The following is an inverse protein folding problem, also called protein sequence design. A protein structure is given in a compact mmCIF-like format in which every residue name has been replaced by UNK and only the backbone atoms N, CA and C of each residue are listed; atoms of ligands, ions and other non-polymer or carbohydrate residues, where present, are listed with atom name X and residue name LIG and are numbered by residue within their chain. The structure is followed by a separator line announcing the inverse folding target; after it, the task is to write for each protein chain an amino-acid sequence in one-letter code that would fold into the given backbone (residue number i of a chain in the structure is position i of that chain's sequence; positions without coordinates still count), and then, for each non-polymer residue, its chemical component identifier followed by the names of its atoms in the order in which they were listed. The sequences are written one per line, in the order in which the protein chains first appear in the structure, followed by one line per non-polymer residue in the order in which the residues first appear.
data_IF_586312781216
#
_entry.id   IF_586312781216
#
_cell.length_a   1.000
_cell.length_b   1.000
_cell.length_c   1.000
_cell.angle_alpha   90.00
_cell.angle_beta   90.00
_cell.angle_gamma   90.00
#
_symmetry.space_group_name_H-M   'P 1'
#
loop_
_entity.id
_entity.type
_entity.pdbx_description
1 polymer ?
#
# COMPACT_ATOMS: atom_id res chain seq x y z
N UNK A 1 -10.02 6.16 0.66
CA UNK A 1 -9.10 5.35 1.20
C UNK A 1 -10.38 4.17 2.42
N UNK A 2 -9.98 2.92 2.03
CA UNK A 2 -10.24 2.26 2.82
C UNK A 2 -8.72 1.37 3.71
N UNK A 3 -8.99 1.51 4.76
CA UNK A 3 -8.28 0.90 5.54
C UNK A 3 -8.62 -0.37 6.43
N UNK A 4 -8.25 -1.62 6.08
CA UNK A 4 -8.41 -2.87 6.40
C UNK A 4 -7.83 -3.43 7.36
N UNK A 5 -8.33 -4.79 7.99
CA UNK A 5 -7.50 -5.88 8.59
C UNK A 5 -6.63 -4.93 9.98
N UNK A 6 -5.42 -5.61 9.79
CA UNK A 6 -4.26 -4.76 10.74
C UNK A 6 -3.90 -3.23 10.71
N UNK A 7 -4.42 -3.05 9.22
CA UNK A 7 -4.19 -1.71 8.82
C UNK A 7 -4.84 -0.34 10.27
N UNK A 8 -6.15 -1.42 10.09
CA UNK A 8 -7.37 -0.26 10.59
C UNK A 8 -7.05 -0.26 12.49
N UNK A 9 -6.72 -1.58 12.68
CA UNK A 9 -6.30 -1.84 14.10
C UNK A 9 -5.27 -0.96 14.53
N UNK A 10 -4.27 -0.77 13.62
CA UNK A 10 -3.31 0.06 14.07
C UNK A 10 -3.32 1.63 13.69
N UNK A 11 -4.15 1.95 12.90
CA UNK A 11 -4.87 3.40 13.50
C UNK A 11 -5.55 3.53 14.24
N UNK A 12 -6.79 2.67 14.50
CA UNK A 12 -7.27 3.00 16.00
C UNK A 12 -6.13 3.00 17.70
N UNK A 13 -5.32 2.07 17.36
CA UNK A 13 -4.83 1.96 18.37
C UNK A 13 -3.71 3.04 18.60
N UNK A 14 -3.15 3.98 17.66
CA UNK A 14 -2.67 5.03 17.25
C UNK A 14 -3.30 6.52 17.62
N UNK A 15 -5.08 5.87 17.01
CA UNK A 15 -5.80 7.35 17.68
C UNK A 15 -5.54 7.38 19.53
N UNK A 16 -5.53 6.11 19.71
CA UNK A 16 -5.79 5.89 21.48
C UNK A 16 -4.62 6.74 22.07
N UNK A 17 -3.64 6.99 21.35
CA UNK A 17 -2.22 6.94 22.03
C UNK A 17 -1.75 8.38 21.43
N UNK A 18 -2.52 9.18 20.04
CA UNK A 18 -2.79 10.51 19.34
C UNK A 18 -3.23 11.75 20.20
N UNK A 19 -4.61 10.99 20.64
CA UNK A 19 -5.58 11.52 21.26
C UNK A 19 -6.87 12.60 20.26
N UNK A 20 -7.62 13.19 20.82
CA UNK A 20 -8.99 13.70 20.26
C UNK A 20 -8.81 14.66 19.57
N UNK A 21 -7.35 15.63 20.12
CA UNK A 21 -7.46 16.92 19.51
C UNK A 21 -7.57 17.41 17.76
N UNK A 22 -8.33 18.44 17.29
CA UNK A 22 -7.82 18.53 15.72
C UNK A 22 -7.12 18.79 15.01
N UNK A 23 -6.88 18.09 13.96
CA UNK A 23 -5.17 17.96 13.37
C UNK A 23 -4.81 16.78 12.70
N UNK A 24 -3.60 16.94 12.26
CA UNK A 24 -3.23 15.81 11.55
C UNK A 24 -3.21 14.18 12.21
N UNK A 25 -3.15 13.10 10.96
CA UNK A 25 -3.63 11.87 11.60
C UNK A 25 -2.16 11.41 11.97
N UNK A 26 -1.20 11.63 11.61
CA UNK A 26 0.39 11.48 11.81
C UNK A 26 0.99 12.54 12.60
N UNK A 27 1.19 12.60 13.43
CA UNK A 27 1.94 13.34 14.23
C UNK A 27 3.44 12.96 14.95
N UNK A 28 4.34 14.04 14.70
CA UNK A 28 5.60 13.42 15.50
C UNK A 28 5.42 13.45 17.23
N UNK A 29 6.61 12.42 17.49
CA UNK A 29 6.81 11.84 18.82
C UNK A 29 8.24 12.55 18.92
N UNK A 30 8.17 13.54 20.29
CA UNK A 30 9.62 13.61 20.60
C UNK A 30 10.37 12.85 20.79
N UNK A 31 11.87 12.66 21.38
CA UNK A 31 13.13 11.85 21.96
C UNK A 31 12.12 11.79 23.33
N UNK A 32 11.32 12.47 24.35
CA UNK A 32 10.63 12.18 25.65
C UNK A 32 9.60 11.39 25.16
N UNK A 33 8.70 10.96 24.04
CA UNK A 33 7.65 10.32 24.18
C UNK A 33 6.51 11.58 24.25
N UNK A 34 6.24 12.62 23.83
CA UNK A 34 5.33 13.57 23.81
C UNK A 34 4.75 13.99 22.60
N UNK A 35 3.73 13.61 22.56
CA UNK A 35 2.98 13.95 20.93
C UNK A 35 2.65 15.57 20.68
N UNK A 36 3.69 15.49 19.31
CA UNK A 36 3.52 17.11 19.25
C UNK A 36 2.61 17.26 18.00
N UNK A 37 1.39 18.19 18.40
CA UNK A 37 0.43 18.60 17.04
C UNK A 37 0.66 19.41 15.76
N UNK A 38 1.40 18.75 15.15
CA UNK A 38 2.13 19.59 13.35
C UNK A 38 1.97 18.11 12.78
N UNK A 39 1.93 18.59 11.66
CA UNK A 39 2.26 17.68 10.12
C UNK A 39 3.81 16.92 10.58
N UNK A 40 3.75 15.74 9.91
CA UNK A 40 5.49 14.69 9.96
C UNK A 40 5.94 16.04 8.60
N UNK A 41 6.99 15.91 8.46
CA UNK A 41 7.75 16.40 7.71
C UNK A 41 8.49 14.78 6.49
N UNK A 42 8.04 14.84 5.38
CA UNK A 42 8.52 14.21 4.12
C UNK A 42 9.96 13.68 4.78
N UNK A 43 11.08 14.27 5.24
CA UNK A 43 12.28 14.03 5.63
C UNK A 43 11.78 12.48 7.42
N UNK A 44 11.33 13.04 7.78
CA UNK A 44 10.80 12.20 9.25
C UNK A 44 10.52 11.19 8.73
N UNK A 45 9.96 10.66 7.60
CA UNK A 45 9.02 10.07 7.13
C UNK A 45 10.30 8.93 6.20
N UNK A 46 11.00 9.20 5.60
CA UNK A 46 12.16 8.65 5.24
C UNK A 46 13.31 8.20 6.56
N UNK A 47 13.70 8.68 7.69
CA UNK A 47 14.35 8.80 8.32
C UNK A 47 13.67 7.41 8.91
N UNK A 48 12.26 7.79 9.52
CA UNK A 48 11.82 6.28 10.19
C UNK A 48 11.69 5.25 8.97
N UNK A 49 11.61 5.26 8.11
CA UNK A 49 11.80 4.26 6.98
C UNK A 49 12.78 3.79 7.22
N UNK A 50 14.43 4.51 7.05
CA UNK A 50 15.37 4.05 7.19
C UNK A 50 15.72 3.57 8.46
N UNK A 51 14.70 3.96 9.63
CA UNK A 51 15.06 2.93 10.95
C UNK A 51 14.31 1.96 10.65
N UNK A 52 13.28 1.74 10.43
CA UNK A 52 12.87 0.67 10.19
C UNK A 52 13.01 -0.68 9.31
N UNK A 53 13.76 -0.30 8.46
CA UNK A 53 14.69 -1.19 7.39
C UNK A 53 15.68 -2.05 8.12
N UNK A 54 16.74 -0.76 8.58
CA UNK A 54 17.96 -1.36 9.15
C UNK A 54 17.06 -2.42 10.73
N UNK A 55 15.88 -2.03 11.12
CA UNK A 55 15.79 -3.04 12.49
C UNK A 55 15.35 -4.24 11.95
N UNK A 56 14.16 -4.19 11.18
CA UNK A 56 14.17 -5.80 10.15
C UNK A 56 15.17 -6.68 9.67
N UNK A 57 16.65 -5.87 9.45
CA UNK A 57 17.57 -6.19 8.71
C UNK A 57 17.38 -6.62 7.19
N UNK A 58 16.55 -5.35 6.56
CA UNK A 58 16.27 -5.41 5.01
C UNK A 58 17.48 -4.14 4.28
N UNK A 59 17.19 -4.30 2.84
CA UNK A 59 17.53 -3.44 2.50
C UNK A 59 16.96 -2.16 2.30
N UNK A 60 17.18 -1.09 2.51
CA UNK A 60 16.81 0.59 2.62
C UNK A 60 15.90 0.78 1.42
N UNK A 61 14.42 0.93 1.91
CA UNK A 61 13.26 1.36 0.80
C UNK A 61 12.67 2.87 1.37
N UNK A 62 12.08 3.24 0.09
CA UNK A 62 11.57 4.56 -0.13
C UNK A 62 9.81 4.40 0.23
N UNK A 63 8.92 5.53 1.01
CA UNK A 63 7.73 5.44 0.92
C UNK A 63 7.08 5.37 -1.55
N UNK A 64 8.07 5.28 -2.13
CA UNK A 64 7.36 5.21 -3.49
C UNK A 64 7.43 3.65 -3.81
N UNK A 65 8.72 3.23 -2.98
CA UNK A 65 8.88 1.77 -2.77
C UNK A 65 7.53 0.77 -1.97
N UNK A 66 7.46 1.30 -0.88
CA UNK A 66 5.98 0.81 -0.87
C UNK A 66 4.70 0.94 -1.49
N UNK A 67 4.64 2.19 -2.18
CA UNK A 67 3.30 1.97 -2.95
C UNK A 67 3.39 0.88 -4.21
N UNK A 68 4.75 1.19 -4.77
CA UNK A 68 4.85 -0.42 -5.81
C UNK A 68 4.62 -1.37 -5.13
N UNK A 69 5.89 -1.58 -4.12
CA UNK A 69 4.69 -3.11 -3.60
C UNK A 69 3.32 -3.52 -3.20
N UNK A 70 2.51 -2.29 -2.69
CA UNK A 70 1.57 -2.11 -2.99
C UNK A 70 0.59 -2.29 -4.23
N UNK A 71 0.82 -1.63 -4.81
CA UNK A 71 -0.05 -1.62 -6.29
C UNK A 71 0.29 -3.42 -6.80
N UNK A 72 1.96 -3.65 -7.20
CA UNK A 72 2.03 -4.88 -7.56
C UNK A 72 1.37 -6.35 -6.64
N UNK A 73 1.58 -6.17 -5.20
CA UNK A 73 0.63 -7.38 -4.27
C UNK A 73 -0.73 -7.11 -4.90
N UNK A 74 -1.18 -6.57 -5.07
CA UNK A 74 -3.12 -6.00 -5.28
C UNK A 74 -3.14 -6.66 -6.33
N UNK A 75 -2.31 -6.23 -7.29
CA UNK A 75 -2.32 -7.23 -8.95
C UNK A 75 -2.48 -8.53 -9.08
N UNK A 76 -1.26 -8.77 -8.33
CA UNK A 76 -0.64 -10.28 -7.99
C UNK A 76 -1.62 -11.14 -7.73
N UNK A 77 -2.76 -10.87 -6.64
CA UNK A 77 -3.20 -11.03 -5.75
C UNK A 77 -5.07 -10.78 -6.67
N UNK A 78 -4.98 -10.80 -7.50
CA UNK A 78 -6.11 -10.94 -8.56
C UNK A 78 -7.05 -9.54 -8.44
N UNK A 79 -6.68 -8.55 -7.81
CA UNK A 79 -7.50 -6.99 -8.13
C UNK A 79 -7.37 -6.33 -9.32
N UNK A 80 -8.41 -5.75 -9.29
CA UNK A 80 -8.80 -5.00 -10.84
C UNK A 80 -7.43 -3.98 -11.17
N UNK A 81 -7.26 -3.42 -12.46
CA UNK A 81 -6.28 -2.46 -12.50
C UNK A 81 -6.67 -1.20 -12.27
N UNK A 82 -8.05 -0.93 -12.83
CA UNK A 82 -8.74 0.46 -12.64
C UNK A 82 -9.13 0.59 -10.77
N UNK A 83 -9.40 -0.47 -10.26
CA UNK A 83 -9.82 -0.39 -8.99
C UNK A 83 -8.02 -0.13 -8.20
N UNK A 84 -6.82 -0.58 -8.37
CA UNK A 84 -5.67 -0.65 -8.07
C UNK A 84 -5.37 0.88 -8.35
N UNK A 85 -5.62 1.46 -9.07
CA UNK A 85 -5.25 2.45 -10.28
C UNK A 85 -5.78 3.71 -9.14
N UNK A 86 -6.82 3.39 -9.04
CA UNK A 86 -7.90 4.52 -8.17
C UNK A 86 -7.58 4.63 -6.80
N UNK A 87 -6.88 3.37 -6.33
CA UNK A 87 -6.29 3.14 -4.82
C UNK A 87 -4.95 3.78 -4.85
N UNK A 88 -4.23 3.94 -5.75
CA UNK A 88 -3.14 4.62 -5.85
C UNK A 88 -3.06 5.89 -6.22
N UNK A 89 -3.93 6.32 -6.58
CA UNK A 89 -4.34 7.65 -7.03
C UNK A 89 -3.26 8.26 -8.30
N UNK A 90 -3.21 7.36 -9.04
CA UNK A 90 -2.96 7.74 -10.08
C UNK A 90 -4.36 8.16 -11.05
N UNK A 91 -3.23 9.19 -11.76
CA UNK A 91 -4.46 9.96 -13.05
C UNK A 91 -4.20 9.13 -14.23
N UNK A 92 -3.03 8.44 -14.68
CA UNK A 92 -2.54 7.69 -15.73
C UNK A 92 -2.65 6.01 -15.36
N UNK A 93 -3.63 5.12 -15.87
CA UNK A 93 -3.78 4.03 -15.76
C UNK A 93 -2.61 2.99 -16.23
N UNK A 94 -1.60 3.55 -17.13
CA UNK A 94 -0.50 3.08 -18.17
C UNK A 94 0.87 2.89 -16.76
N UNK A 95 0.58 4.32 -16.11
CA UNK A 95 0.92 4.46 -14.94
C UNK A 95 1.02 3.00 -14.00
N UNK A 96 -0.59 2.75 -13.72
CA UNK A 96 -0.30 1.42 -12.91
C UNK A 96 -0.28 -0.09 -13.31
N UNK A 97 -0.04 0.23 -15.11
CA UNK A 97 0.19 -1.09 -15.38
C UNK A 97 1.41 -1.37 -15.92
N UNK A 98 2.35 -0.78 -15.31
CA UNK A 98 3.70 -0.82 -15.57
C UNK A 98 4.27 -1.58 -14.12
N UNK A 99 3.24 -2.07 -13.05
CA UNK A 99 3.68 -2.88 -12.18
C UNK A 99 2.70 -3.78 -12.08
N UNK A 100 2.16 -4.27 -13.26
CA UNK A 100 1.38 -5.73 -13.82
C UNK A 100 2.39 -6.85 -14.17
N UNK A 101 2.51 -7.38 -13.23
CA UNK A 101 3.77 -8.45 -13.08
C UNK A 101 3.40 -9.89 -13.59
N UNK A 102 1.56 -10.04 -13.59
CA UNK A 102 1.03 -11.40 -14.26
C UNK A 102 1.17 -11.85 -15.25
N UNK A 103 1.74 -11.05 -16.36
CA UNK A 103 2.43 -11.41 -17.61
C UNK A 103 1.25 -12.47 -17.94
N UNK A 104 1.69 -13.68 -18.87
CA UNK A 104 1.14 -14.84 -19.48
C UNK A 104 -0.02 -15.49 -18.96
N UNK A 105 0.58 -15.78 -17.44
CA UNK A 105 -0.33 -16.71 -16.49
C UNK A 105 -1.96 -15.76 -15.78
N UNK A 106 -1.84 -14.60 -16.07
CA UNK A 106 -3.54 -13.85 -16.11
C UNK A 106 -4.10 -13.76 -17.18
N UNK A 107 -3.36 -14.00 -18.55
CA UNK A 107 -3.87 -14.56 -19.81
C UNK A 107 -4.40 -15.68 -19.53
N UNK A 108 -3.70 -17.22 -19.49
CA UNK A 108 -3.78 -18.58 -18.99
C UNK A 108 -5.38 -18.30 -17.85
N UNK A 109 -5.39 -18.06 -17.12
CA UNK A 109 -6.45 -17.93 -15.95
C UNK A 109 -7.68 -17.47 -16.87
N UNK A 110 -7.14 -16.07 -17.17
CA UNK A 110 -8.64 -15.28 -17.85
C UNK A 110 -9.12 -16.31 -18.90
N UNK A 111 -8.68 -17.02 -19.69
CA UNK A 111 -8.93 -17.93 -20.49
C UNK A 111 -9.84 -19.25 -20.30
N UNK A 112 -9.29 -19.73 -19.25
CA UNK A 112 -10.38 -20.80 -18.15
C UNK A 112 -11.39 -20.28 -17.77
N UNK A 113 -11.64 -19.16 -17.54
CA UNK A 113 -13.15 -18.62 -17.40
C UNK A 113 -14.20 -18.45 -18.21
N UNK A 114 -13.70 -18.49 -19.55
CA UNK A 114 -15.14 -19.30 -20.55
C UNK A 114 -14.86 -20.26 -20.54
N UNK A 115 -16.02 -21.44 -20.31
CA UNK A 115 -16.33 -23.26 -20.76
C UNK A 115 -16.59 -22.72 -22.11
N UNK A 116 -16.37 -23.60 -23.01
CA UNK A 116 -16.68 -23.95 -24.49
C UNK A 116 -16.87 -25.06 -24.22
N UNK A 117 -17.84 -25.56 -24.01
CA UNK A 117 -18.57 -26.93 -24.81
C UNK A 117 -17.86 -27.42 -25.61
N UNK A 118 -17.17 -28.62 -26.13
CA UNK A 118 -16.56 -29.30 -27.20
C UNK A 118 -16.85 -30.71 -27.17
N UNK A 119 -18.08 -31.18 -27.96
CA UNK A 119 -18.20 -32.58 -28.23
C UNK A 119 -17.29 -32.86 -29.18
N UNK A 120 -16.13 -34.13 -29.27
CA UNK A 120 -15.64 -34.89 -29.82
C UNK A 120 -16.84 -35.81 -30.97
N UNK A 121 -16.05 -35.74 -32.02
CA UNK A 121 -16.58 -36.29 -32.96
C UNK A 121 -16.58 -37.79 -32.55
#
# INVERSE_FOLDING_TARGET
MYATNGAREAIAAWLTVRGPEPGPLFVPVDKAGRIVLRRLTAESVFDRLAYLAKRAGVQRFSPRDMRRSFISDLLDNGADLALVQAMAGHANLATTARYDRRGGRAKQRAAGLLIVPYGAP
#
